data_IF_347638085718
#
_entry.id   IF_347638085718
#
_cell.length_a   1.000
_cell.length_b   1.000
_cell.length_c   1.000
_cell.angle_alpha   90.00
_cell.angle_beta   90.00
_cell.angle_gamma   90.00
#
_symmetry.space_group_name_H-M   'P 1'
#
loop_
_entity.id
_entity.type
_entity.pdbx_description
1 polymer ?
#
# COMPACT_ATOMS: atom_id res chain seq x y z
N UNK A 1 0.75 10.41 28.75
CA UNK A 1 0.30 9.46 29.81
C UNK A 1 0.61 8.41 29.86
N UNK A 2 -0.26 7.86 28.65
CA UNK A 2 0.31 6.29 28.06
C UNK A 2 1.84 5.64 28.16
N UNK A 3 2.62 6.15 27.82
CA UNK A 3 3.93 5.74 28.19
C UNK A 3 4.62 5.30 29.44
N UNK A 4 4.00 6.40 30.44
CA UNK A 4 4.43 6.66 31.40
C UNK A 4 3.90 5.44 32.41
N UNK A 5 2.52 4.70 32.24
CA UNK A 5 1.55 3.55 33.03
C UNK A 5 2.36 2.39 32.28
N UNK A 6 2.71 2.28 31.16
CA UNK A 6 3.10 0.94 30.72
C UNK A 6 4.80 0.59 31.09
N UNK A 7 5.70 1.25 31.21
CA UNK A 7 7.16 0.84 31.90
C UNK A 7 7.22 0.67 33.50
N UNK A 8 6.60 1.59 34.08
CA UNK A 8 6.34 1.62 35.65
C UNK A 8 5.96 0.91 36.66
N UNK A 9 4.94 0.39 36.16
CA UNK A 9 3.69 -0.56 37.04
C UNK A 9 4.61 -1.95 37.02
N UNK A 10 4.26 -2.78 38.13
CA UNK A 10 4.02 -4.39 37.85
C UNK A 10 3.39 -4.69 36.91
N UNK A 11 3.86 -6.21 36.11
CA UNK A 11 2.98 -6.58 35.51
C UNK A 11 1.48 -6.95 35.66
N UNK A 12 1.24 -7.21 36.73
CA UNK A 12 -0.30 -7.10 37.43
C UNK A 12 -1.05 -5.71 37.47
N UNK A 13 -0.24 -4.76 38.05
CA UNK A 13 -0.98 -3.71 37.92
C UNK A 13 -1.17 -2.93 36.62
N UNK A 14 -0.22 -3.59 35.82
CA UNK A 14 -0.38 -3.15 34.38
C UNK A 14 -1.52 -3.79 33.84
N UNK A 15 -1.64 -4.96 33.69
CA UNK A 15 -2.90 -6.03 33.10
C UNK A 15 -4.18 -5.46 34.16
N UNK A 16 -4.56 -5.18 34.85
CA UNK A 16 -5.52 -4.35 35.53
C UNK A 16 -5.81 -3.42 34.70
N UNK A 17 -4.96 -2.61 34.52
CA UNK A 17 -5.01 -0.95 34.37
C UNK A 17 -5.30 -1.01 32.31
N UNK A 18 -4.44 -2.39 31.69
CA UNK A 18 -5.30 -2.36 30.22
C UNK A 18 -6.43 -3.36 30.38
N UNK A 19 -6.98 -4.22 31.58
CA UNK A 19 -8.13 -4.58 31.18
C UNK A 19 -9.23 -3.08 31.51
N UNK A 20 -9.21 -2.42 32.57
CA UNK A 20 -10.09 -1.56 32.79
C UNK A 20 -10.52 -0.48 31.31
N UNK A 21 -8.93 0.03 30.96
CA UNK A 21 -9.21 0.95 29.47
C UNK A 21 -9.74 0.42 28.23
N UNK A 22 -9.50 -1.20 28.39
CA UNK A 22 -9.53 -2.01 27.03
C UNK A 22 -11.13 -2.87 26.92
N UNK A 23 -11.52 -2.95 28.50
CA UNK A 23 -12.55 -3.59 28.18
C UNK A 23 -13.71 -3.12 29.34
N UNK A 24 -13.28 -2.17 30.84
CA UNK A 24 -14.23 -2.38 31.44
C UNK A 24 -15.00 -0.65 30.77
N UNK A 25 -14.43 0.05 30.64
CA UNK A 25 -14.45 1.48 30.04
C UNK A 25 -14.00 1.88 29.40
N UNK A 26 -14.04 0.80 28.18
CA UNK A 26 -13.90 1.35 26.85
C UNK A 26 -14.39 1.67 25.90
N UNK A 27 -15.85 2.09 25.97
CA UNK A 27 -16.77 2.92 26.14
C UNK A 27 -16.41 4.64 26.19
N UNK A 28 -15.62 4.53 27.65
CA UNK A 28 -15.29 6.03 27.80
C UNK A 28 -14.07 6.46 27.08
N UNK A 29 -13.19 5.88 26.36
CA UNK A 29 -12.90 6.53 25.27
C UNK A 29 -13.22 6.39 24.19
N UNK A 30 -12.75 7.89 23.52
CA UNK A 30 -13.53 7.81 21.90
C UNK A 30 -12.46 7.17 20.81
N UNK A 31 -12.56 7.09 20.01
CA UNK A 31 -11.92 6.09 18.41
C UNK A 31 -10.68 6.66 18.75
N UNK A 32 -10.21 7.91 18.63
CA UNK A 32 -8.57 8.90 18.32
C UNK A 32 -7.80 7.70 19.81
N UNK A 33 -8.66 8.03 20.76
CA UNK A 33 -7.94 7.54 22.30
C UNK A 33 -7.62 5.98 22.37
N UNK A 34 -8.53 5.24 21.51
CA UNK A 34 -8.53 3.33 20.90
C UNK A 34 -7.22 3.59 20.36
N UNK A 35 -6.83 4.16 19.08
CA UNK A 35 -6.23 4.44 18.69
C UNK A 35 -4.56 4.44 19.19
N UNK A 36 -4.35 5.84 19.91
CA UNK A 36 -3.29 5.84 20.60
C UNK A 36 -3.09 4.54 21.43
N UNK A 37 -3.72 4.00 22.25
CA UNK A 37 -3.84 2.95 23.31
C UNK A 37 -3.11 1.60 22.31
N UNK A 38 -3.37 1.10 21.22
CA UNK A 38 -3.35 0.01 20.47
C UNK A 38 -1.73 0.59 19.83
N UNK A 39 -1.56 1.66 19.52
CA UNK A 39 0.01 2.23 19.21
C UNK A 39 1.18 2.42 20.22
N UNK A 40 0.91 2.52 21.61
CA UNK A 40 1.51 2.22 22.51
C UNK A 40 1.80 0.72 22.98
N UNK A 41 0.68 -0.18 22.58
CA UNK A 41 0.85 -1.47 22.84
C UNK A 41 2.00 -2.07 21.77
N UNK A 42 1.52 -1.42 20.69
CA UNK A 42 2.47 -2.08 19.17
C UNK A 42 3.83 -1.84 19.89
N UNK A 43 4.33 -0.94 19.89
CA UNK A 43 5.01 -0.70 20.58
C UNK A 43 6.00 -1.33 21.50
N UNK A 44 5.48 -1.93 22.59
CA UNK A 44 5.58 -3.03 23.27
C UNK A 44 5.58 -4.50 23.17
N UNK A 45 4.52 -4.33 21.58
CA UNK A 45 4.88 -6.08 21.06
C UNK A 45 5.98 -6.07 20.19
N UNK A 46 6.81 -4.82 19.49
CA UNK A 46 8.13 -5.41 18.69
C UNK A 46 9.42 -5.55 19.49
N UNK A 47 9.06 -4.55 21.26
CA UNK A 47 10.34 -4.68 22.32
C UNK A 47 10.54 -6.66 22.00
N UNK A 48 12.09 -7.04 22.09
CA UNK A 48 12.22 -8.22 22.47
C UNK A 48 12.48 -8.41 23.92
N UNK A 49 12.52 -7.73 24.49
CA UNK A 49 12.67 -7.52 26.10
C UNK A 49 11.02 -7.63 27.16
N UNK A 50 9.93 -7.20 26.50
CA UNK A 50 8.79 -7.43 26.80
C UNK A 50 8.49 -8.60 27.08
N UNK A 51 8.57 -9.47 28.12
CA UNK A 51 7.62 -11.06 28.29
C UNK A 51 5.98 -11.20 28.40
N UNK A 52 5.69 -10.06 28.47
CA UNK A 52 4.09 -9.82 28.74
C UNK A 52 3.00 -9.84 27.68
N UNK A 53 3.82 -9.99 26.52
CA UNK A 53 3.20 -9.67 24.97
C UNK A 53 1.37 -10.02 25.14
N UNK A 54 1.53 -11.67 25.52
CA UNK A 54 -0.02 -12.32 25.46
C UNK A 54 -1.18 -10.83 26.36
N UNK A 55 -0.55 -10.31 27.21
CA UNK A 55 -1.57 -9.50 27.81
C UNK A 55 -1.76 -8.26 27.09
N UNK A 56 -0.77 -7.44 26.75
CA UNK A 56 -1.00 -6.94 25.21
C UNK A 56 -1.45 -6.81 24.14
N UNK A 57 -1.33 -7.87 23.62
CA UNK A 57 -2.14 -8.74 22.88
C UNK A 57 -3.57 -8.58 22.77
N UNK A 58 -4.07 -8.99 24.19
CA UNK A 58 -4.81 -9.46 24.48
C UNK A 58 -6.25 -8.05 24.96
N UNK A 59 -5.18 -7.43 25.05
CA UNK A 59 -5.89 -5.63 25.43
C UNK A 59 -6.55 -5.56 23.93
N UNK A 60 -5.26 -4.96 23.01
CA UNK A 60 -5.17 -4.58 21.78
C UNK A 60 -6.87 -5.35 21.05
N UNK A 61 -7.07 -6.57 21.26
CA UNK A 61 -8.14 -7.81 20.93
C UNK A 61 -9.22 -7.54 21.08
N UNK A 62 -8.98 -7.13 22.79
CA UNK A 62 -10.44 -6.02 23.48
C UNK A 62 -10.95 -4.53 22.31
N UNK A 63 -10.16 -3.91 22.46
CA UNK A 63 -10.34 -2.75 21.49
C UNK A 63 -10.55 -2.63 20.27
N UNK A 64 -10.28 -3.59 19.30
CA UNK A 64 -10.81 -4.24 18.45
C UNK A 64 -11.87 -4.50 18.54
N UNK A 65 -12.37 -5.50 18.72
CA UNK A 65 -13.57 -6.14 18.78
C UNK A 65 -14.70 -5.49 19.86
N UNK A 66 -14.41 -4.07 20.50
CA UNK A 66 -15.52 -3.75 21.01
C UNK A 66 -15.59 -1.95 19.86
N UNK A 67 -14.93 -1.90 18.79
CA UNK A 67 -15.12 -0.80 18.19
C UNK A 67 -15.57 -1.91 17.13
N UNK A 68 -16.74 -1.12 16.19
CA UNK A 68 -17.84 -1.35 15.01
C UNK A 68 -18.15 -0.62 13.87
N UNK A 69 -18.55 -1.27 12.72
CA UNK A 69 -18.74 -0.55 11.44
C UNK A 69 -17.74 0.02 10.94
N UNK A 70 -17.56 1.39 10.67
CA UNK A 70 -17.05 2.37 10.18
C UNK A 70 -16.17 3.09 11.10
N UNK A 71 -16.38 2.86 12.28
CA UNK A 71 -15.32 3.05 13.51
C UNK A 71 -14.63 2.17 13.63
N UNK A 72 -14.70 1.06 13.24
CA UNK A 72 -13.44 -0.31 13.30
C UNK A 72 -12.86 -0.41 11.95
N UNK A 73 -13.55 0.05 10.75
CA UNK A 73 -12.74 0.53 9.59
C UNK A 73 -11.18 1.86 10.12
N UNK A 74 -11.96 2.74 10.49
CA UNK A 74 -11.51 3.72 10.90
C UNK A 74 -10.07 3.60 11.61
N UNK A 75 -10.00 2.86 12.71
CA UNK A 75 -9.35 2.00 13.28
C UNK A 75 -8.07 1.85 12.81
N UNK A 76 -8.78 0.57 12.30
CA UNK A 76 -8.04 -0.01 11.29
C UNK A 76 -6.85 0.72 10.50
N UNK A 77 -7.72 1.34 9.94
CA UNK A 77 -6.68 1.96 8.94
C UNK A 77 -5.65 3.05 10.08
N UNK A 78 -6.14 3.54 11.41
CA UNK A 78 -5.30 3.97 12.27
C UNK A 78 -4.48 3.28 12.96
N UNK A 79 -4.23 2.32 12.66
CA UNK A 79 -3.71 1.16 13.17
C UNK A 79 -2.32 0.43 12.12
N UNK A 80 -2.67 0.72 11.18
CA UNK A 80 -2.17 0.24 10.09
C UNK A 80 -1.23 1.11 9.12
N UNK A 81 -1.71 2.27 9.49
CA UNK A 81 -0.41 3.39 9.46
C UNK A 81 0.53 3.72 10.43
N UNK A 82 1.76 3.61 9.61
CA UNK A 82 2.77 3.86 11.12
C UNK A 82 3.36 5.06 11.41
N UNK A 83 2.43 5.97 10.79
CA UNK A 83 2.82 7.41 11.03
C UNK A 83 1.44 8.36 11.55
N UNK A 84 0.80 8.65 12.52
CA UNK A 84 0.17 9.67 13.19
C UNK A 84 0.36 9.76 14.57
N UNK A 85 1.09 10.82 13.87
CA UNK A 85 1.33 12.21 14.79
C UNK A 85 2.36 13.25 14.54
N UNK A 86 1.71 14.31 13.44
CA UNK A 86 3.16 15.31 14.00
C UNK A 86 4.06 15.60 15.01
N UNK A 87 4.53 14.47 15.34
CA UNK A 87 6.08 14.96 16.21
C UNK A 87 7.06 16.02 15.69
N UNK A 88 7.52 17.25 15.79
CA UNK A 88 8.52 17.92 14.96
C UNK A 88 9.89 17.58 15.22
N UNK A 89 9.57 16.13 15.97
CA UNK A 89 11.38 15.34 16.19
C UNK A 89 11.40 13.99 15.44
N UNK A 90 11.90 13.88 14.69
CA UNK A 90 12.41 12.75 13.47
C UNK A 90 12.41 11.54 14.00
N UNK A 91 11.17 10.93 14.70
CA UNK A 91 11.26 9.79 15.17
C UNK A 91 9.63 8.73 15.29
N UNK A 92 9.69 8.31 13.81
CA UNK A 92 7.62 8.06 13.70
C UNK A 92 7.80 6.76 14.51
N UNK A 93 6.71 6.47 14.85
CA UNK A 93 6.47 5.16 16.23
C UNK A 93 6.68 4.15 15.50
N UNK A 94 7.81 3.32 15.87
CA UNK A 94 7.85 1.79 15.74
C UNK A 94 7.18 1.14 16.00
N UNK A 95 6.15 0.80 16.35
CA UNK A 95 5.36 -0.19 16.61
C UNK A 95 4.83 -1.32 15.67
N UNK A 96 5.07 -1.25 14.53
CA UNK A 96 4.54 -2.31 13.51
C UNK A 96 3.02 -2.25 13.08
N UNK A 97 2.66 -2.80 11.90
CA UNK A 97 1.77 -2.54 11.10
C UNK A 97 0.37 -3.59 11.87
N UNK A 98 -1.02 -3.67 11.33
CA UNK A 98 -1.93 -3.76 12.03
C UNK A 98 -2.13 -5.62 11.28
N UNK A 99 -1.00 -6.06 10.39
CA UNK A 99 -0.92 -7.43 10.18
C UNK A 99 -0.34 -7.92 11.44
N UNK A 100 0.69 -7.21 11.90
CA UNK A 100 1.67 -7.78 12.91
C UNK A 100 1.05 -7.86 14.28
N UNK A 101 0.08 -6.86 14.64
CA UNK A 101 -0.47 -6.81 15.70
C UNK A 101 -1.16 -8.16 15.56
N UNK A 102 -2.14 -8.86 14.52
CA UNK A 102 -3.04 -9.22 14.57
C UNK A 102 -2.28 -11.06 14.35
N UNK A 103 -1.76 -10.93 12.91
CA UNK A 103 -1.00 -12.43 12.20
C UNK A 103 0.30 -12.51 13.57
N UNK A 104 1.25 -11.58 14.07
CA UNK A 104 1.84 -11.88 15.16
C UNK A 104 1.30 -12.44 16.70
N UNK A 105 0.29 -12.45 16.76
CA UNK A 105 -0.25 -13.61 17.93
C UNK A 105 0.03 -15.14 17.47
N UNK A 106 0.94 -15.69 18.48
CA UNK A 106 0.91 -16.85 18.94
C UNK A 106 -1.00 -17.83 18.95
N UNK A 107 -1.05 -17.16 19.67
CA UNK A 107 -2.80 -17.61 19.96
C UNK A 107 -3.80 -17.97 18.76
N UNK A 108 -3.78 -18.88 18.10
CA UNK A 108 -4.64 -18.77 17.02
C UNK A 108 -6.05 -18.96 17.47
N UNK A 109 -6.65 -19.01 18.69
CA UNK A 109 -8.03 -19.41 18.62
C UNK A 109 -8.53 -17.42 18.94
N UNK A 110 -7.58 -16.62 19.81
CA UNK A 110 -7.71 -15.11 19.52
C UNK A 110 -7.51 -14.17 18.23
N UNK A 111 -6.66 -14.90 16.93
CA UNK A 111 -6.56 -14.45 15.48
C UNK A 111 -8.09 -14.48 15.05
N UNK A 112 -8.26 -15.79 15.23
CA UNK A 112 -9.51 -16.00 14.73
C UNK A 112 -11.03 -15.20 15.21
N UNK A 113 -11.05 -15.04 16.33
CA UNK A 113 -12.21 -14.40 16.72
C UNK A 113 -12.33 -13.18 16.64
N UNK A 114 -10.77 -12.43 16.40
CA UNK A 114 -10.84 -10.99 15.94
C UNK A 114 -10.66 -11.20 14.20
N UNK A 115 -10.54 -11.72 13.62
CA UNK A 115 -11.21 -12.10 12.23
C UNK A 115 -11.86 -12.07 11.52
N UNK A 116 -12.95 -12.70 12.97
CA UNK A 116 -14.81 -13.01 12.30
C UNK A 116 -15.17 -11.93 12.69
N UNK A 117 -14.96 -11.12 14.04
CA UNK A 117 -15.80 -9.69 14.18
C UNK A 117 -15.39 -8.34 13.03
N UNK A 118 -13.74 -8.46 12.72
CA UNK A 118 -13.89 -8.13 11.40
C UNK A 118 -14.48 -8.13 10.42
N UNK A 119 -14.68 -9.38 10.13
CA UNK A 119 -15.86 -10.11 9.07
C UNK A 119 -17.39 -9.13 9.11
N UNK A 120 -17.48 -9.72 10.61
CA UNK A 120 -19.03 -9.30 10.24
C UNK A 120 -18.80 -7.80 10.39
N UNK A 121 -18.31 -6.97 10.73
CA UNK A 121 -18.35 -5.53 10.75
C UNK A 121 -17.94 -4.86 9.88
N UNK A 122 -17.21 -5.38 8.76
CA UNK A 122 -17.17 -5.45 7.31
C UNK A 122 -18.30 -5.19 6.64
N UNK A 123 -19.15 -6.27 6.63
CA UNK A 123 -20.18 -6.61 6.31
C UNK A 123 -21.48 -5.12 6.53
N UNK A 124 -20.98 -4.40 7.34
CA UNK A 124 -22.28 -3.12 7.76
C UNK A 124 -21.66 -2.04 7.31
N UNK A 125 -20.25 -1.54 6.60
CA UNK A 125 -19.83 -0.90 6.03
C UNK A 125 -20.11 -0.35 4.36
N UNK A 126 -21.38 -0.27 4.30
CA UNK A 126 -21.99 0.55 3.01
C UNK A 126 -21.59 1.36 2.62
N UNK A 127 -21.06 1.69 1.01
CA UNK A 127 -20.13 3.02 0.90
C UNK A 127 -20.70 2.83 -0.69
N UNK A 128 -21.17 3.69 -1.07
CA UNK A 128 -21.17 3.94 -2.58
C UNK A 128 -20.22 5.62 -2.84
N UNK A 129 -19.25 5.74 -4.34
CA UNK A 129 -18.22 4.58 -4.39
C UNK A 129 -17.92 3.62 -3.07
N UNK A 130 -17.26 2.18 -4.02
CA UNK A 130 -16.91 1.77 -2.38
C UNK A 130 -15.29 2.28 -1.91
N UNK A 131 -15.13 1.88 -0.95
CA UNK A 131 -13.40 1.80 -0.44
C UNK A 131 -12.64 0.96 -1.45
N UNK A 132 -11.25 2.31 -1.91
CA UNK A 132 -10.39 1.76 -2.78
C UNK A 132 -8.80 2.08 -1.72
N UNK A 133 -8.29 0.52 -1.97
CA UNK A 133 -7.21 0.48 -1.62
C UNK A 133 -6.07 0.24 -2.38
N UNK A 134 -5.04 0.74 -2.24
CA UNK A 134 -3.78 1.01 -3.44
C UNK A 134 -2.57 -0.27 -2.74
N UNK A 135 -2.21 -1.23 -3.60
CA UNK A 135 -1.22 -2.00 -3.32
C UNK A 135 0.08 -2.09 -4.20
N UNK A 136 0.90 -1.70 -3.48
CA UNK A 136 2.02 -1.17 -4.37
C UNK A 136 3.20 -1.92 -4.32
N UNK A 137 4.21 -3.08 -5.46
CA UNK A 137 5.53 -2.85 -5.18
C UNK A 137 6.57 -1.39 -5.16
N UNK A 138 7.23 -1.57 -4.88
CA UNK A 138 8.48 -0.16 -4.69
C UNK A 138 9.39 0.11 -5.72
N UNK A 139 9.95 -1.42 -5.53
CA UNK A 139 11.68 -0.91 -6.88
C UNK A 139 11.11 -1.28 -8.45
N UNK A 140 11.36 -0.17 -9.10
CA UNK A 140 10.97 -0.34 -10.57
C UNK A 140 9.13 -0.33 -10.79
N UNK A 141 8.73 -0.19 -9.52
CA UNK A 141 7.35 0.30 -9.40
C UNK A 141 7.04 1.91 -9.26
N UNK A 142 7.20 2.07 -7.73
CA UNK A 142 7.35 3.42 -7.04
C UNK A 142 8.24 4.21 -8.15
N UNK A 143 9.92 4.11 -7.29
CA UNK A 143 10.83 4.45 -7.74
C UNK A 143 11.79 3.75 -9.19
N UNK A 144 11.84 4.36 -9.46
CA UNK A 144 13.32 4.03 -10.34
C UNK A 144 14.16 3.19 -9.85
N UNK A 145 14.33 1.63 -9.76
CA UNK A 145 14.81 0.70 -9.08
C UNK A 145 16.66 0.39 -9.83
N UNK A 146 16.48 -1.00 -9.73
CA UNK A 146 18.03 -1.32 -10.47
C UNK A 146 17.58 -1.29 -12.07
N UNK A 147 16.47 -1.88 -12.32
CA UNK A 147 16.75 -2.67 -13.83
C UNK A 147 16.34 -1.71 -14.69
N UNK A 148 15.38 -0.42 -14.18
CA UNK A 148 14.86 0.32 -15.25
C UNK A 148 15.57 1.27 -15.24
N UNK A 149 16.45 1.43 -16.56
CA UNK A 149 17.83 2.06 -17.05
C UNK A 149 17.46 3.52 -17.44
N UNK A 150 15.61 3.85 -17.64
CA UNK A 150 15.38 4.64 -18.59
C UNK A 150 15.18 5.86 -17.92
N UNK A 151 15.33 5.75 -16.58
CA UNK A 151 15.14 6.92 -15.40
C UNK A 151 16.23 6.99 -14.77
N UNK A 152 16.54 8.28 -14.28
CA UNK A 152 17.41 8.19 -12.70
C UNK A 152 17.70 7.20 -12.01
N UNK A 153 18.45 6.51 -11.40
CA UNK A 153 18.16 6.11 -10.53
C UNK A 153 17.81 6.27 -8.83
N UNK A 154 17.11 5.57 -8.40
CA UNK A 154 16.11 6.00 -6.83
C UNK A 154 15.22 7.16 -6.86
N UNK A 155 14.54 7.65 -8.01
CA UNK A 155 13.94 9.00 -8.63
C UNK A 155 12.51 8.51 -8.48
N UNK A 156 11.52 9.12 -7.79
CA UNK A 156 10.15 8.44 -8.03
C UNK A 156 9.56 8.56 -9.47
N UNK A 157 8.69 7.62 -9.75
CA UNK A 157 8.03 7.91 -11.17
C UNK A 157 7.40 9.26 -11.76
N UNK A 158 7.29 9.76 -12.48
CA UNK A 158 6.24 11.04 -12.53
C UNK A 158 5.04 10.71 -12.24
N UNK A 159 4.40 11.98 -11.62
CA UNK A 159 2.76 11.25 -11.44
C UNK A 159 1.91 10.16 -10.33
N UNK A 160 3.23 9.01 -10.08
CA UNK A 160 2.86 7.83 -9.38
C UNK A 160 1.88 8.76 -7.99
N UNK A 161 2.27 9.49 -7.09
CA UNK A 161 1.81 10.04 -6.10
C UNK A 161 0.28 10.55 -5.93
N UNK A 162 0.10 11.45 -7.52
CA UNK A 162 -1.01 11.97 -8.31
C UNK A 162 -1.91 10.85 -8.24
N UNK A 163 -1.39 9.67 -8.78
CA UNK A 163 -2.16 8.92 -9.76
C UNK A 163 -2.92 7.81 -7.93
N UNK A 164 -1.64 7.89 -7.52
CA UNK A 164 -2.81 6.80 -6.50
C UNK A 164 -3.83 7.43 -5.36
N UNK A 165 -3.25 9.34 -5.52
CA UNK A 165 -4.40 9.91 -4.53
C UNK A 165 -5.80 9.96 -5.53
N UNK A 166 -5.65 10.21 -6.63
CA UNK A 166 -7.00 9.95 -7.61
C UNK A 166 -7.90 8.29 -7.46
N UNK A 167 -6.97 7.52 -7.25
CA UNK A 167 -7.59 6.13 -7.58
C UNK A 167 -8.16 5.63 -6.14
N UNK A 168 -7.50 5.83 -4.62
CA UNK A 168 -7.73 5.82 -3.26
C UNK A 168 -8.92 6.19 -3.14
N UNK A 169 -9.85 5.35 -1.98
CA UNK A 169 -10.75 6.24 -1.94
C UNK A 169 -10.27 5.36 -0.30
N UNK A 170 -10.25 6.23 0.83
CA UNK A 170 -10.26 5.80 2.23
C UNK A 170 -11.66 6.06 2.90
N UNK A 171 -11.68 5.84 4.30
CA UNK A 171 -12.56 6.34 4.73
C UNK A 171 -12.53 7.81 5.32
N UNK A 172 -11.15 8.27 5.23
CA UNK A 172 -10.80 9.52 5.46
C UNK A 172 -10.16 10.07 4.35
N UNK A 173 -11.10 11.07 3.56
CA UNK A 173 -10.54 11.43 2.22
C UNK A 173 -9.25 12.09 2.23
N UNK A 174 -8.68 12.30 3.40
CA UNK A 174 -7.71 13.10 3.35
C UNK A 174 -6.60 13.00 3.20
N UNK A 175 -5.99 11.04 2.95
CA UNK A 175 -4.87 10.82 2.63
C UNK A 175 -4.85 9.43 1.88
N UNK A 176 -4.31 9.49 0.53
CA UNK A 176 -4.65 7.91 -0.28
C UNK A 176 -4.02 6.77 0.89
N UNK A 177 -5.04 5.87 1.01
CA UNK A 177 -4.93 4.39 1.52
C UNK A 177 -3.56 3.64 0.82
N UNK A 178 -2.28 3.50 1.09
CA UNK A 178 -1.57 2.75 0.18
C UNK A 178 -0.96 1.72 1.21
N UNK A 179 -0.60 0.70 0.99
CA UNK A 179 0.41 -0.42 1.35
C UNK A 179 1.32 -0.82 0.03
N UNK A 180 2.52 -1.28 0.72
CA UNK A 180 3.49 -1.70 0.04
C UNK A 180 3.70 -2.85 0.36
N UNK A 181 3.54 -3.83 -0.90
CA UNK A 181 3.83 -5.30 -0.85
C UNK A 181 5.50 -5.38 -1.08
N UNK A 182 6.30 -5.81 -0.19
CA UNK A 182 7.62 -6.28 -0.67
C UNK A 182 8.15 -7.54 -0.30
N UNK A 183 8.77 -8.27 -0.95
CA UNK A 183 9.72 -9.40 -0.84
C UNK A 183 11.07 -9.04 0.02
N UNK A 184 11.44 -7.89 0.29
CA UNK A 184 12.46 -7.49 1.24
C UNK A 184 12.24 -7.32 2.42
N UNK A 185 13.51 -8.23 3.18
CA UNK A 185 13.61 -8.72 4.89
C UNK A 185 13.58 -7.33 6.01
N UNK A 186 12.49 -7.12 6.55
CA UNK A 186 12.51 -5.92 7.68
C UNK A 186 14.07 -5.65 8.13
N UNK A 187 14.23 -4.70 8.00
CA UNK A 187 15.77 -3.74 7.80
C UNK A 187 16.60 -3.36 6.81
N UNK A 188 16.04 -4.12 5.29
CA UNK A 188 16.83 -3.58 4.24
C UNK A 188 16.40 -2.34 3.91
N UNK A 189 15.60 -1.54 4.21
CA UNK A 189 14.93 -0.17 4.52
C UNK A 189 15.95 0.50 4.78
N UNK A 190 16.67 -0.50 6.28
CA UNK A 190 17.64 0.73 6.70
C UNK A 190 19.45 0.27 6.70
N UNK A 191 19.82 -0.56 5.83
CA UNK A 191 20.82 -0.96 5.72
C UNK A 191 21.52 -0.68 4.06
N UNK A 192 20.46 -0.51 3.00
CA UNK A 192 20.68 -0.17 1.36
C UNK A 192 20.36 1.20 1.19
N UNK A 193 19.52 1.48 1.47
CA UNK A 193 18.61 2.81 0.68
C UNK A 193 18.37 3.88 1.75
N UNK A 194 18.54 4.99 1.96
CA UNK A 194 17.60 6.24 2.81
C UNK A 194 16.18 6.41 2.20
N UNK A 195 15.82 4.64 2.28
CA UNK A 195 13.84 4.75 1.69
C UNK A 195 13.47 4.84 3.40
N UNK A 196 13.55 5.76 4.29
CA UNK A 196 13.12 5.57 5.50
C UNK A 196 11.38 5.62 5.17
N UNK A 197 10.13 5.38 6.06
CA UNK A 197 9.19 5.81 5.88
C UNK A 197 8.82 7.17 6.24
N UNK A 198 9.94 8.03 6.73
CA UNK A 198 9.83 9.77 6.38
C UNK A 198 10.47 10.32 5.02
N UNK A 199 11.03 9.41 4.12
CA UNK A 199 11.05 9.55 2.42
C UNK A 199 10.13 9.42 1.84
N UNK A 200 9.14 8.17 1.89
CA UNK A 200 7.82 7.88 1.65
C UNK A 200 6.57 9.12 1.83
N UNK A 201 6.86 9.59 3.31
CA UNK A 201 5.77 10.57 3.29
C UNK A 201 5.94 11.75 3.04
N UNK A 202 7.70 12.12 2.78
CA UNK A 202 8.14 13.51 2.20
C UNK A 202 8.10 13.55 0.84
N UNK A 203 7.42 12.48 -0.13
CA UNK A 203 6.91 12.26 -1.23
C UNK A 203 5.53 12.33 -1.56
N UNK A 204 4.21 12.67 -0.16
CA UNK A 204 3.35 12.62 -0.39
C UNK A 204 2.14 11.48 -0.30
N UNK A 205 3.19 10.39 0.70
CA UNK A 205 2.61 9.06 0.34
C UNK A 205 2.54 9.17 1.89
N UNK A 206 0.99 9.40 2.45
CA UNK A 206 0.44 9.16 3.73
C UNK A 206 0.61 7.58 3.90
N UNK A 207 1.30 6.85 4.85
CA UNK A 207 1.06 5.96 5.76
C UNK A 207 1.45 4.86 4.97
N UNK A 208 2.42 4.47 4.49
CA UNK A 208 3.36 3.41 3.93
C UNK A 208 3.22 2.20 5.02
N UNK A 209 2.59 1.31 4.74
CA UNK A 209 2.53 -0.29 5.42
C UNK A 209 3.44 -1.15 4.53
N UNK A 210 4.14 -1.64 5.06
CA UNK A 210 5.12 -2.34 4.38
C UNK A 210 5.12 -4.07 4.86
N UNK A 211 4.25 -5.02 3.80
CA UNK A 211 4.22 -6.11 4.25
C UNK A 211 5.52 -7.00 3.93
N UNK A 212 5.96 -7.73 4.39
CA UNK A 212 7.40 -8.07 4.75
C UNK A 212 7.34 -9.58 4.56
N UNK A 213 8.05 -9.23 3.37
CA UNK A 213 8.18 -11.23 3.03
C UNK A 213 9.99 -11.03 3.38
N UNK A 214 10.19 -12.65 3.94
CA UNK A 214 11.91 -12.44 4.46
C UNK A 214 12.02 -13.72 2.82
N UNK A 215 12.31 -13.09 1.87
CA UNK A 215 13.02 -13.97 0.96
C UNK A 215 14.73 -13.51 0.02
N UNK A 216 15.85 -14.91 0.73
CA UNK A 216 17.15 -14.63 0.61
C UNK A 216 17.44 -13.78 -0.96
N UNK A 217 18.26 -13.70 -1.05
CA UNK A 217 18.86 -12.97 -2.30
C UNK A 217 18.95 -14.37 -3.32
N UNK A 218 18.51 -14.28 -4.37
CA UNK A 218 18.84 -15.36 -5.45
C UNK A 218 17.27 -16.38 -5.34
N UNK A 219 16.58 -15.92 -4.97
CA UNK A 219 14.79 -16.82 -4.97
C UNK A 219 14.07 -16.56 -5.92
N UNK A 220 13.78 -17.65 -7.04
CA UNK A 220 12.52 -18.12 -8.08
C UNK A 220 11.66 -16.87 -8.02
N UNK A 221 11.45 -15.99 -8.92
CA UNK A 221 10.59 -14.99 -8.99
C UNK A 221 9.16 -15.70 -9.18
N UNK A 222 8.85 -16.96 -9.12
CA UNK A 222 7.41 -17.80 -8.33
C UNK A 222 7.19 -17.76 -6.87
N UNK A 223 8.60 -18.27 -6.42
CA UNK A 223 8.27 -17.93 -4.86
C UNK A 223 7.96 -16.69 -4.50
N UNK A 224 8.61 -15.56 -4.78
CA UNK A 224 8.51 -14.08 -4.53
C UNK A 224 7.00 -13.92 -4.81
N UNK A 225 6.25 -14.25 -6.02
CA UNK A 225 5.14 -14.47 -6.63
C UNK A 225 4.00 -14.75 -5.22
N UNK A 226 4.35 -16.40 -5.05
CA UNK A 226 3.78 -16.63 -3.96
C UNK A 226 3.52 -16.31 -2.80
N UNK A 227 4.39 -15.52 -2.16
CA UNK A 227 4.62 -14.76 -0.77
C UNK A 227 4.09 -13.58 -0.87
N UNK A 228 4.03 -12.71 -2.29
CA UNK A 228 3.20 -11.67 -2.19
C UNK A 228 1.40 -11.78 -2.04
N UNK A 229 1.30 -13.13 -2.95
CA UNK A 229 -0.11 -13.72 -3.10
C UNK A 229 -0.60 -14.10 -1.20
N UNK A 230 0.08 -14.81 -0.85
CA UNK A 230 -0.27 -14.89 0.70
C UNK A 230 -0.14 -14.09 1.83
N UNK A 231 0.73 -12.80 1.10
CA UNK A 231 0.69 -11.50 2.14
C UNK A 231 -0.79 -10.86 1.28
N UNK A 232 -1.13 -10.79 0.51
CA UNK A 232 -2.14 -9.83 -0.03
C UNK A 232 -3.85 -11.04 0.79
N UNK A 233 -4.03 -12.35 0.63
CA UNK A 233 -5.08 -12.80 1.01
C UNK A 233 -5.03 -12.96 2.60
N UNK A 234 -4.09 -12.59 3.45
CA UNK A 234 -4.11 -11.94 4.77
C UNK A 234 -4.38 -11.08 4.95
N UNK A 235 -3.96 -9.98 4.07
CA UNK A 235 -4.27 -8.44 4.44
C UNK A 235 -5.82 -8.11 3.77
N UNK A 236 -6.00 -8.70 2.83
CA UNK A 236 -7.49 -8.88 2.45
C UNK A 236 -9.05 -9.36 3.58
N UNK A 237 -8.31 -10.16 4.57
CA UNK A 237 -9.07 -10.56 5.70
C UNK A 237 -9.14 -9.28 6.49
N UNK A 238 -8.17 -8.14 6.92
CA UNK A 238 -8.07 -7.02 7.51
C UNK A 238 -8.91 -6.21 7.18
N UNK A 239 -9.07 -6.00 5.78
CA UNK A 239 -9.47 -4.97 5.25
C UNK A 239 -10.62 -5.67 4.75
N UNK A 240 -11.53 -6.54 4.88
CA UNK A 240 -12.65 -7.27 4.26
C UNK A 240 -13.64 -6.22 3.10
N UNK A 241 -14.20 -5.18 3.98
CA UNK A 241 -14.89 -3.78 3.43
C UNK A 241 -14.33 -3.12 2.20
N UNK A 242 -12.77 -3.35 1.86
CA UNK A 242 -12.11 -2.72 0.68
C UNK A 242 -12.47 -3.41 -0.27
N UNK A 243 -12.22 -2.18 -1.61
CA UNK A 243 -11.37 -3.18 -2.95
C UNK A 243 -10.29 -2.61 -3.10
N UNK A 244 -9.32 -3.56 -4.01
CA UNK A 244 -8.21 -3.29 -4.18
C UNK A 244 -7.83 -3.16 -5.50
N UNK A 245 -6.68 -2.39 -5.88
CA UNK A 245 -6.07 -2.05 -6.90
C UNK A 245 -4.31 -2.20 -6.84
N UNK A 246 -3.94 -3.17 -7.27
CA UNK A 246 -2.14 -3.57 -7.42
C UNK A 246 -1.19 -2.85 -8.33
N UNK A 247 -0.52 -2.26 -8.08
CA UNK A 247 0.69 -2.06 -9.03
C UNK A 247 2.58 -2.32 -8.46
N UNK A 248 2.52 -2.99 -9.58
CA UNK A 248 4.05 -3.45 -9.78
C UNK A 248 5.07 -3.42 -11.26
N UNK A 249 5.77 -4.48 -11.04
CA UNK A 249 6.90 -4.04 -12.48
C UNK A 249 6.78 -5.36 -13.24
N UNK A 250 7.52 -5.19 -14.54
CA UNK A 250 7.61 -6.29 -15.06
C UNK A 250 8.84 -7.00 -14.99
N UNK A 251 9.93 -6.83 -14.14
CA UNK A 251 10.91 -7.03 -14.07
C UNK A 251 10.90 -7.98 -13.33
N UNK A 252 10.19 -8.30 -12.31
CA UNK A 252 10.25 -9.97 -11.60
C UNK A 252 8.99 -10.45 -11.35
N UNK A 253 7.92 -11.02 -10.49
CA UNK A 253 7.27 -11.62 -10.41
C UNK A 253 5.60 -11.06 -10.11
N UNK A 254 5.51 -10.04 -10.53
CA UNK A 254 4.68 -8.86 -9.75
C UNK A 254 3.43 -9.06 -11.04
N UNK A 255 3.77 -9.61 -12.30
CA UNK A 255 3.07 -9.34 -13.63
C UNK A 255 2.24 -10.78 -13.10
N UNK A 256 2.87 -12.11 -12.25
CA UNK A 256 2.01 -13.27 -12.30
C UNK A 256 1.80 -13.19 -11.12
N UNK A 257 1.70 -12.52 -10.37
CA UNK A 257 1.12 -11.83 -8.99
C UNK A 257 -0.12 -11.60 -9.55
N UNK A 258 0.14 -10.50 -9.91
CA UNK A 258 -1.28 -9.78 -10.68
C UNK A 258 -2.25 -10.60 -11.37
N UNK A 259 -1.74 -11.44 -12.38
CA UNK A 259 -2.70 -12.50 -13.04
C UNK A 259 -3.25 -13.32 -12.03
N UNK A 260 -2.80 -13.80 -11.07
CA UNK A 260 -3.63 -14.51 -9.36
C UNK A 260 -4.25 -13.90 -9.03
N UNK A 261 -3.92 -12.63 -8.61
CA UNK A 261 -4.86 -11.66 -7.82
C UNK A 261 -6.30 -11.18 -8.75
N UNK A 262 -6.12 -11.19 -9.88
CA UNK A 262 -7.69 -10.91 -11.33
C UNK A 262 -7.92 -12.37 -11.15
N UNK A 263 -7.61 -13.66 -11.05
CA UNK A 263 -8.34 -15.13 -11.38
C UNK A 263 -8.60 -15.63 -10.05
N UNK A 264 -8.51 -14.94 -8.63
CA UNK A 264 -8.57 -15.40 -7.34
C UNK A 264 -9.82 -14.60 -6.62
N UNK A 265 -9.42 -13.45 -7.12
CA UNK A 265 -10.45 -12.37 -6.45
C UNK A 265 -10.70 -11.12 -7.42
N UNK A 266 -11.53 -11.73 -8.22
CA UNK A 266 -12.43 -10.82 -9.30
C UNK A 266 -12.96 -9.72 -9.10
N UNK A 267 -13.69 -10.00 -7.86
CA UNK A 267 -14.69 -8.99 -6.76
C UNK A 267 -13.68 -8.10 -6.04
N UNK A 268 -12.71 -8.60 -5.90
CA UNK A 268 -12.29 -7.67 -4.75
C UNK A 268 -10.99 -6.76 -5.66
N UNK A 269 -10.49 -7.04 -6.50
CA UNK A 269 -9.13 -6.73 -6.98
C UNK A 269 -10.18 -5.86 -8.84
N UNK A 270 -10.05 -4.31 -8.24
CA UNK A 270 -10.68 -3.52 -9.13
C UNK A 270 -9.63 -3.61 -10.84
N UNK A 271 -8.86 -3.92 -10.44
CA UNK A 271 -7.47 -3.54 -11.66
C UNK A 271 -5.85 -3.78 -11.15
N UNK A 272 -5.18 -4.21 -11.84
CA UNK A 272 -4.07 -4.33 -11.91
C UNK A 272 -3.41 -3.87 -13.00
N UNK A 273 -1.93 -3.31 -12.35
CA UNK A 273 -1.26 -2.38 -13.62
C UNK A 273 0.19 -2.67 -13.20
N UNK A 274 0.97 -3.38 -14.38
CA UNK A 274 2.14 -3.34 -13.94
C UNK A 274 3.08 -2.46 -15.30
N UNK A 275 4.01 -1.93 -14.76
CA UNK A 275 5.15 -0.94 -15.30
C UNK A 275 6.14 -1.80 -16.16
N UNK A 276 5.55 -1.56 -17.31
CA UNK A 276 6.48 -2.21 -18.19
C UNK A 276 7.98 -1.44 -18.29
N UNK A 277 9.00 -2.30 -17.53
CA UNK A 277 10.36 -1.56 -17.53
C UNK A 277 11.68 -1.99 -18.78
N UNK A 278 11.05 -2.60 -19.45
CA UNK A 278 11.44 -3.21 -20.66
C UNK A 278 10.47 -3.66 -21.79
N UNK A 279 9.92 -2.61 -22.13
CA UNK A 279 8.92 -2.63 -23.55
C UNK A 279 9.87 -3.56 -24.62
N UNK A 280 10.62 -3.26 -25.14
CA UNK A 280 11.54 -3.99 -26.01
C UNK A 280 11.50 -5.66 -26.41
N UNK A 281 11.30 -6.01 -24.85
CA UNK A 281 11.06 -7.33 -24.28
C UNK A 281 9.27 -8.47 -24.64
N UNK A 282 9.71 -9.09 -25.21
CA UNK A 282 7.83 -9.68 -24.89
C UNK A 282 8.09 -10.46 -24.28
N UNK A 283 8.68 -10.76 -22.63
CA UNK A 283 8.96 -11.42 -22.03
C UNK A 283 8.77 -10.57 -20.62
N UNK A 284 8.27 -10.91 -19.47
CA UNK A 284 8.45 -10.59 -18.04
C UNK A 284 9.42 -10.98 -17.58
N UNK A 285 10.26 -10.69 -16.33
CA UNK A 285 11.34 -11.24 -15.69
C UNK A 285 11.07 -12.84 -14.88
N UNK A 286 9.99 -12.76 -14.76
CA UNK A 286 9.43 -14.00 -14.52
C UNK A 286 9.77 -15.40 -15.91
N UNK A 287 9.64 -14.66 -16.51
CA UNK A 287 9.52 -15.72 -18.21
C UNK A 287 8.86 -15.94 -18.54
N UNK A 288 7.66 -15.33 -17.98
CA UNK A 288 5.88 -15.58 -19.11
C UNK A 288 6.13 -14.48 -19.69
N UNK A 289 4.73 -14.55 -21.15
CA UNK A 289 4.93 -13.96 -21.91
C UNK A 289 3.52 -12.86 -21.46
N UNK A 290 4.32 -11.34 -22.16
CA UNK A 290 3.30 -9.58 -21.66
C UNK A 290 2.10 -10.28 -22.24
N UNK A 291 1.88 -10.92 -22.99
CA UNK A 291 0.69 -10.91 -24.39
C UNK A 291 -0.64 -11.78 -23.37
N UNK A 292 0.02 -12.90 -22.76
CA UNK A 292 -0.74 -13.69 -21.60
C UNK A 292 -0.72 -13.32 -20.60
N UNK A 293 -0.37 -12.01 -19.99
CA UNK A 293 -0.60 -11.55 -18.94
C UNK A 293 -1.80 -10.52 -19.14
N UNK A 294 -1.84 -10.20 -20.54
CA UNK A 294 -3.05 -8.71 -21.16
C UNK A 294 -4.12 -9.86 -21.11
N UNK A 295 -4.00 -10.84 -21.55
CA UNK A 295 -5.42 -11.90 -21.73
C UNK A 295 -5.46 -12.58 -20.41
N UNK A 296 -5.19 -12.30 -19.41
CA UNK A 296 -5.70 -12.26 -17.70
C UNK A 296 -5.93 -11.22 -17.37
N UNK A 297 -5.71 -10.32 -17.87
CA UNK A 297 -6.32 -8.89 -17.22
C UNK A 297 -5.78 -8.09 -16.38
N UNK A 298 -4.11 -8.48 -16.92
CA UNK A 298 -3.36 -7.40 -16.02
C UNK A 298 -2.75 -6.40 -17.52
N UNK A 299 -3.12 -5.07 -16.99
CA UNK A 299 -2.60 -4.23 -17.50
C UNK A 299 -1.15 -3.45 -17.50
N UNK A 300 -0.72 -3.40 -18.88
CA UNK A 300 1.40 -3.07 -18.96
C UNK A 300 0.71 -1.52 -19.12
N UNK A 301 1.77 -0.45 -18.76
CA UNK A 301 2.05 0.59 -18.95
C UNK A 301 3.33 0.57 -18.74
N UNK A 302 4.04 1.87 -20.12
CA UNK A 302 4.98 2.53 -20.13
C UNK A 302 5.48 3.57 -19.15
N UNK A 303 4.35 4.42 -18.50
CA UNK A 303 4.37 5.81 -17.57
C UNK A 303 3.24 5.76 -17.44
N UNK A 304 2.98 6.64 -16.14
CA UNK A 304 1.67 6.97 -15.29
C UNK A 304 0.58 7.64 -15.72
N UNK A 305 1.25 8.42 -16.61
CA UNK A 305 0.36 8.93 -17.61
C UNK A 305 -0.84 8.40 -18.56
N UNK A 306 -0.16 7.09 -19.03
CA UNK A 306 -0.53 5.60 -19.70
C UNK A 306 -1.60 4.89 -18.56
N UNK A 307 -0.70 4.88 -17.26
CA UNK A 307 -1.66 4.04 -16.14
C UNK A 307 -2.88 4.57 -16.10
N UNK A 308 -2.93 6.50 -15.95
CA UNK A 308 -4.22 7.16 -15.81
C UNK A 308 -4.99 6.98 -16.62
N UNK A 309 -4.84 7.12 -18.15
CA UNK A 309 -5.69 6.65 -19.06
C UNK A 309 -6.50 5.14 -18.82
N UNK A 310 -5.81 4.11 -18.80
CA UNK A 310 -6.41 3.05 -18.19
C UNK A 310 -7.10 3.01 -17.29
N UNK A 311 -6.86 3.46 -15.92
CA UNK A 311 -7.54 3.35 -14.96
C UNK A 311 -8.73 4.57 -14.81
N UNK A 312 -9.22 5.42 -16.10
CA UNK A 312 -9.79 5.85 -16.62
C UNK A 312 -10.69 4.87 -17.24
N UNK A 313 -10.31 4.68 -18.67
CA UNK A 313 -10.88 3.35 -18.98
C UNK A 313 -11.75 2.50 -18.08
N UNK A 314 -11.14 1.84 -16.92
CA UNK A 314 -11.62 1.01 -15.94
C UNK A 314 -13.00 1.62 -15.13
N UNK A 315 -12.76 3.22 -14.93
CA UNK A 315 -14.08 3.56 -14.11
C UNK A 315 -13.12 4.06 -12.77
N UNK A 316 -12.08 3.43 -12.56
CA UNK A 316 -11.25 3.95 -11.20
C UNK A 316 -11.17 5.53 -11.16
N UNK A 317 -10.61 6.25 -12.09
CA UNK A 317 -10.30 7.74 -12.12
C UNK A 317 -11.63 9.09 -12.82
N UNK A 318 -11.79 9.89 -12.37
CA UNK A 318 -12.40 10.62 -13.05
C UNK A 318 -12.09 11.56 -14.60
N UNK A 319 -12.44 12.24 -15.39
CA UNK A 319 -11.89 12.76 -16.75
C UNK A 319 -10.69 13.95 -15.87
N UNK A 320 -11.24 14.56 -14.45
CA UNK A 320 -10.82 15.64 -14.01
C UNK A 320 -9.33 15.13 -13.18
N UNK A 321 -9.66 14.19 -12.71
CA UNK A 321 -8.14 13.09 -12.16
C UNK A 321 -7.35 12.93 -13.17
N UNK A 322 -7.67 12.48 -14.23
CA UNK A 322 -6.49 11.89 -15.37
C UNK A 322 -6.01 13.27 -16.01
N UNK A 323 -6.94 14.29 -15.85
CA UNK A 323 -6.37 15.73 -16.37
C UNK A 323 -5.18 15.96 -15.65
N UNK A 324 -5.05 15.85 -14.02
CA UNK A 324 -4.38 16.22 -13.19
C UNK A 324 -3.06 15.30 -13.13
N UNK A 325 -3.61 13.70 -13.22
CA UNK A 325 -2.25 12.78 -13.48
C UNK A 325 -1.62 13.38 -14.85
N UNK A 326 -1.97 13.60 -15.77
CA UNK A 326 -0.76 13.71 -16.70
C UNK A 326 -0.53 14.79 -16.54
N UNK A 327 -0.91 16.16 -16.13
CA UNK A 327 -0.20 16.98 -15.58
C UNK A 327 0.88 17.11 -14.74
N UNK A 328 0.49 16.28 -14.00
CA UNK A 328 1.71 15.89 -12.74
C UNK A 328 3.04 15.57 -13.37
N UNK A 329 2.76 13.91 -14.85
CA UNK A 329 3.39 13.32 -15.21
C UNK A 329 4.48 14.31 -15.94
N UNK A 330 3.84 15.21 -16.33
CA UNK A 330 4.60 16.41 -17.23
C UNK A 330 5.65 17.28 -16.56
N UNK A 331 4.89 17.79 -15.63
CA UNK A 331 5.36 18.78 -14.44
C UNK A 331 6.76 17.91 -13.61
N UNK A 332 6.50 17.02 -13.33
CA UNK A 332 7.33 16.37 -12.63
C UNK A 332 8.45 15.83 -13.28
N UNK A 333 8.46 15.15 -14.53
CA UNK A 333 9.26 14.97 -15.64
C UNK A 333 9.98 15.88 -16.03
N UNK A 334 9.73 17.10 -16.24
CA UNK A 334 10.02 18.34 -16.46
C UNK A 334 11.26 18.60 -15.42
N UNK A 335 10.56 18.97 -14.39
CA UNK A 335 11.88 18.86 -13.29
C UNK A 335 12.55 18.11 -12.36
N UNK A 336 12.41 16.72 -13.35
CA UNK A 336 13.58 15.86 -13.13
C UNK A 336 14.47 15.69 -13.68
N UNK A 337 15.98 15.84 -12.62
CA UNK A 337 17.26 15.82 -13.23
C UNK A 337 17.58 14.33 -13.64
N UNK A 338 17.93 14.44 -15.36
CA UNK A 338 18.26 13.16 -15.42
C UNK A 338 20.32 13.33 -15.52
N UNK A 339 21.14 12.26 -15.24
CA UNK A 339 22.48 12.00 -15.65
C UNK A 339 23.00 11.19 -15.65
N UNK A 340 24.41 11.43 -16.53
CA UNK A 340 25.06 10.56 -17.62
C UNK A 340 25.16 10.91 -18.84
N UNK A 341 26.06 10.56 -19.52
CA UNK A 341 26.07 11.13 -20.88
C UNK A 341 25.23 11.00 -21.80
N UNK A 342 24.07 10.06 -22.04
CA UNK A 342 23.00 10.23 -22.61
C UNK A 342 22.00 10.77 -21.43
N UNK A 343 21.72 11.58 -20.61
CA UNK A 343 20.60 12.32 -19.81
C UNK A 343 19.62 13.38 -20.59
N UNK A 344 20.24 14.12 -21.45
CA UNK A 344 19.39 15.03 -22.85
C UNK A 344 18.52 14.09 -23.11
N UNK A 345 19.14 13.01 -24.14
CA UNK A 345 17.99 12.05 -25.01
C UNK A 345 17.41 10.91 -23.90
N UNK A 346 17.82 10.62 -23.19
CA UNK A 346 16.92 10.15 -21.92
C UNK A 346 15.12 10.85 -21.65
N UNK A 347 15.80 12.03 -21.05
CA UNK A 347 14.55 12.49 -21.12
C UNK A 347 13.88 13.06 -22.15
N UNK A 348 14.37 13.38 -23.47
CA UNK A 348 13.80 13.77 -24.58
C UNK A 348 12.79 12.36 -24.81
N UNK A 349 13.17 11.27 -24.83
CA UNK A 349 12.52 10.04 -25.32
C UNK A 349 11.34 9.80 -23.99
N UNK A 350 11.67 10.24 -22.84
CA UNK A 350 10.28 9.75 -21.74
C UNK A 350 9.24 11.14 -22.32
N UNK A 351 9.54 12.44 -22.42
CA UNK A 351 8.96 13.41 -23.16
C UNK A 351 8.18 12.70 -23.92
N UNK A 352 9.00 12.13 -24.84
CA UNK A 352 8.06 11.57 -26.63
C UNK A 352 7.08 10.10 -26.02
N UNK A 353 7.46 9.13 -25.19
CA UNK A 353 6.87 8.90 -24.72
C UNK A 353 5.28 9.27 -24.40
N UNK A 354 5.42 9.78 -22.99
CA UNK A 354 4.19 10.73 -22.63
C UNK A 354 3.48 11.46 -23.74
N UNK A 355 4.06 11.73 -24.38
CA UNK A 355 3.23 12.93 -25.43
C UNK A 355 2.34 11.43 -26.37
N UNK A 356 3.35 10.66 -27.02
CA UNK A 356 2.58 9.80 -27.95
C UNK A 356 1.11 8.70 -27.74
N UNK A 357 1.41 8.60 -25.90
CA UNK A 357 -0.06 7.75 -24.95
C UNK A 357 -0.51 8.84 -24.80
N UNK A 358 -0.71 10.28 -24.85
CA UNK A 358 -1.73 11.40 -24.74
C UNK A 358 -2.28 10.83 -26.05
N UNK A 359 -1.49 11.80 -27.41
CA UNK A 359 -1.85 11.90 -28.47
C UNK A 359 -2.56 10.40 -29.11
N UNK A 360 -2.42 8.87 -28.43
CA UNK A 360 -3.40 8.14 -29.05
C UNK A 360 -4.15 7.75 -28.29
N UNK A 361 -4.08 8.85 -27.19
CA UNK A 361 -5.70 8.38 -25.71
C UNK A 361 -6.46 9.43 -26.46
N UNK A 362 -6.12 10.53 -27.10
CA UNK A 362 -6.83 11.98 -27.54
C UNK A 362 -7.49 11.44 -29.03
N UNK A 363 -6.67 10.71 -29.63
CA UNK A 363 -7.12 10.26 -30.82
C UNK A 363 -8.24 9.56 -30.83
N UNK A 364 -8.41 8.91 -29.81
CA UNK A 364 -9.22 7.51 -29.29
C UNK A 364 -10.42 8.07 -28.70
N UNK A 365 -10.46 9.31 -27.96
CA UNK A 365 -11.58 9.55 -27.28
C UNK A 365 -12.34 10.92 -28.14
N UNK A 366 -12.03 10.88 -29.37
CA UNK A 366 -11.96 12.62 -29.76
C UNK A 366 -13.62 11.76 -30.46
N UNK A 367 -14.50 11.79 -30.11
CA UNK A 367 -15.83 11.44 -30.95
C UNK A 367 -15.58 12.53 -32.41
N UNK A 368 -15.78 11.67 -33.44
CA UNK A 368 -16.10 12.60 -35.04
C UNK A 368 -17.34 13.01 -34.95
N UNK A 369 -17.23 14.70 -34.50
CA UNK A 369 -18.35 15.65 -35.13
C UNK A 369 -19.25 14.79 -36.15
N UNK A 370 -20.06 14.32 -36.06
CA UNK A 370 -21.42 14.17 -36.86
C UNK A 370 -22.02 15.22 -37.03
N UNK A 371 -21.03 16.10 -38.04
CA UNK A 371 -21.92 17.40 -38.86
C UNK A 371 -23.28 16.91 -39.21
N UNK A 372 -24.59 16.74 -38.64
CA UNK A 372 -26.44 16.96 -38.93
C UNK A 372 -26.14 18.45 -39.79
#
# INVERSE_FOLDING_TARGET
MTGFMLHTCSSVVRSRVLDVITHERLDDINLTNRGIIIRAIQQHLASPLNRQKPDFQKAAFNVIKGTYGSDLTRLKEVINSDFLLPSHDHGGFHGGDLHQLIYGCRDLTQVVSVAQHIAVEALKVVQSPPLIKILSDIDDTLFAGWVDARYPGHTLYPGVTTLFQCMSRGVDCSNPSVTFLTARPRGWFSFGRNLTADHLVSLGLANPTVLNGSVRTGVNPKKIAGLKLDNFVRYTSLFPEYKFVFFGDSGQGDALLASQMRALYPDKVLGTFIHDINPSSPLTGDGGAKADYVNRGVHLYENYAAAGMIAFELGLISKEDLALVVQSCRDELDMMTFTGWNSTQKQADRKQELFNDCDRFDSKHSIPSTSK
#
